data_IF_558099145911
#
_entry.id   IF_558099145911
#
_cell.length_a   1.000
_cell.length_b   1.000
_cell.length_c   1.000
_cell.angle_alpha   90.00
_cell.angle_beta   90.00
_cell.angle_gamma   90.00
#
_symmetry.space_group_name_H-M   'P 1'
#
loop_
_entity.id
_entity.type
_entity.pdbx_description
1 polymer ?
#
# COMPACT_ATOMS: atom_id res chain seq x y z
N UNK A 1 71.05 -20.98 -31.34
CA UNK A 1 71.50 -20.91 -30.11
C UNK A 1 70.08 -19.54 -30.11
N UNK A 2 68.97 -19.78 -29.56
CA UNK A 2 68.06 -18.98 -29.31
C UNK A 2 67.68 -18.71 -27.77
N UNK A 3 68.15 -17.94 -27.14
CA UNK A 3 68.08 -17.39 -25.51
C UNK A 3 66.50 -16.92 -25.47
N UNK A 4 65.27 -17.51 -25.30
CA UNK A 4 64.03 -17.10 -24.95
C UNK A 4 64.04 -16.15 -23.51
N UNK A 5 63.76 -14.76 -23.94
CA UNK A 5 63.81 -13.89 -22.73
C UNK A 5 62.45 -14.29 -21.96
N UNK A 6 62.56 -14.54 -21.00
CA UNK A 6 61.09 -14.92 -20.01
C UNK A 6 60.77 -13.60 -19.70
N UNK A 7 60.04 -12.46 -20.27
CA UNK A 7 59.56 -11.21 -19.71
C UNK A 7 58.53 -11.44 -18.41
N UNK A 8 59.19 -11.17 -16.96
CA UNK A 8 58.23 -11.45 -16.28
C UNK A 8 57.34 -10.38 -16.02
N UNK A 9 56.15 -11.44 -16.12
CA UNK A 9 54.86 -10.50 -16.16
C UNK A 9 54.98 -9.54 -14.51
N UNK A 10 54.78 -8.58 -14.46
CA UNK A 10 54.87 -7.65 -13.36
C UNK A 10 53.58 -7.56 -13.00
N UNK A 11 53.13 -8.53 -12.22
CA UNK A 11 52.02 -8.59 -11.52
C UNK A 11 52.00 -7.56 -10.27
N UNK A 12 51.32 -6.50 -10.57
CA UNK A 12 51.58 -5.62 -9.25
C UNK A 12 49.67 -6.13 -8.74
N UNK A 13 50.18 -6.11 -7.70
CA UNK A 13 48.90 -6.52 -7.10
C UNK A 13 47.99 -5.03 -6.35
N UNK A 14 46.92 -4.89 -6.02
CA UNK A 14 45.92 -4.26 -5.76
C UNK A 14 46.77 -4.20 -4.40
N UNK A 15 47.00 -2.60 -4.37
CA UNK A 15 47.68 -1.88 -2.80
C UNK A 15 46.37 -1.77 -1.87
N UNK A 16 46.65 -1.82 -0.84
CA UNK A 16 45.31 -2.04 0.26
C UNK A 16 44.81 -0.41 0.44
N UNK A 17 45.53 0.48 0.41
CA UNK A 17 45.31 1.84 0.32
C UNK A 17 44.37 2.02 -1.42
N UNK A 18 44.25 1.32 -2.21
CA UNK A 18 43.09 1.52 -3.23
C UNK A 18 41.87 1.10 -3.05
N UNK A 19 41.93 -0.49 -2.36
CA UNK A 19 40.54 -0.46 -1.88
C UNK A 19 39.66 0.18 -0.77
N UNK A 20 40.66 0.75 0.32
CA UNK A 20 40.46 2.30 1.40
C UNK A 20 39.68 3.19 0.47
N UNK A 21 40.60 3.76 -0.33
CA UNK A 21 39.55 5.15 -0.87
C UNK A 21 38.13 3.84 -1.75
N UNK A 22 38.59 2.77 -2.60
CA UNK A 22 37.11 2.93 -3.34
C UNK A 22 35.56 2.72 -2.07
N UNK A 23 36.27 1.89 -0.95
CA UNK A 23 35.19 1.89 -0.14
C UNK A 23 34.67 2.65 0.61
N UNK A 24 35.46 4.00 0.61
CA UNK A 24 35.15 5.35 1.41
C UNK A 24 34.60 6.14 0.37
N UNK A 25 35.12 6.00 -1.00
CA UNK A 25 34.02 6.48 -2.07
C UNK A 25 32.24 5.93 -1.67
N UNK A 26 32.17 4.93 -2.19
CA UNK A 26 30.82 3.63 -2.02
C UNK A 26 30.39 4.27 -0.61
N UNK A 27 31.02 4.60 0.16
CA UNK A 27 30.55 4.57 1.68
C UNK A 27 29.62 6.08 1.68
N UNK A 28 30.22 6.80 1.07
CA UNK A 28 29.94 8.55 0.50
C UNK A 28 28.92 8.42 0.09
N UNK A 29 28.91 7.78 -1.33
CA UNK A 29 27.85 7.73 -2.07
C UNK A 29 26.56 7.20 -1.61
N UNK A 30 26.35 5.69 -1.33
CA UNK A 30 25.42 4.93 -0.48
C UNK A 30 24.97 5.85 0.65
N UNK A 31 25.15 6.81 1.70
CA UNK A 31 25.13 7.31 2.42
C UNK A 31 24.01 8.46 1.90
N UNK A 32 24.59 8.98 1.22
CA UNK A 32 23.30 10.37 0.43
C UNK A 32 22.01 9.19 -0.49
N UNK A 33 22.51 8.01 -1.15
CA UNK A 33 21.74 7.59 -2.19
C UNK A 33 20.31 6.71 -1.18
N UNK A 34 20.78 6.11 -0.12
CA UNK A 34 20.15 5.25 0.56
C UNK A 34 18.46 6.13 1.39
N UNK A 35 18.89 7.14 1.95
CA UNK A 35 17.00 7.10 2.61
C UNK A 35 16.60 8.25 1.09
N UNK A 36 16.83 8.65 0.09
CA UNK A 36 16.23 8.89 -0.96
C UNK A 36 15.40 7.87 -1.78
N UNK A 37 16.39 6.48 -1.85
CA UNK A 37 15.79 5.06 -2.07
C UNK A 37 14.41 5.03 -1.38
N UNK A 38 14.87 4.38 -0.39
CA UNK A 38 13.66 4.70 0.91
C UNK A 38 12.56 5.39 1.02
N UNK A 39 12.37 6.68 0.45
CA UNK A 39 11.00 7.69 0.21
C UNK A 39 10.79 7.30 -0.84
N UNK A 40 11.31 6.96 -2.09
CA UNK A 40 10.43 6.67 -3.32
C UNK A 40 10.11 5.40 -3.07
N UNK A 41 10.69 4.17 -2.30
CA UNK A 41 9.67 2.84 -2.37
C UNK A 41 8.42 3.32 -1.84
N UNK A 42 8.48 3.87 -0.87
CA UNK A 42 7.37 4.42 -0.17
C UNK A 42 6.25 4.93 -0.57
N UNK A 43 6.75 5.91 -1.26
CA UNK A 43 5.53 7.26 -2.45
C UNK A 43 4.89 5.82 -3.26
N UNK A 44 5.89 4.79 -3.95
CA UNK A 44 5.34 3.90 -4.54
C UNK A 44 4.40 2.77 -3.87
N UNK A 45 4.67 2.55 -2.80
CA UNK A 45 3.46 1.74 -1.97
C UNK A 45 2.68 2.66 -1.77
N UNK A 46 2.50 3.62 -1.25
CA UNK A 46 1.24 4.78 -0.97
C UNK A 46 0.61 4.77 -2.39
N UNK A 47 0.74 5.65 -3.36
CA UNK A 47 0.26 4.59 -4.69
C UNK A 47 0.02 3.29 -5.10
N UNK A 48 0.52 2.38 -4.81
CA UNK A 48 -0.26 1.09 -4.81
C UNK A 48 -1.92 0.89 -4.09
N UNK A 49 -1.17 1.21 -2.88
CA UNK A 49 -2.35 1.33 -2.27
C UNK A 49 -3.88 2.21 -2.38
N UNK A 50 -3.81 3.28 -3.24
CA UNK A 50 -4.67 4.60 -3.43
C UNK A 50 -5.11 3.67 -4.94
N UNK A 51 -4.26 2.83 -5.82
CA UNK A 51 -4.79 2.20 -7.03
C UNK A 51 -6.03 1.05 -6.63
N UNK A 52 -5.19 0.09 -5.60
CA UNK A 52 -5.99 -0.23 -4.73
C UNK A 52 -7.58 -0.05 -4.76
N UNK A 53 -7.06 0.76 -3.83
CA UNK A 53 -8.41 1.59 -3.11
C UNK A 53 -9.92 2.03 -3.91
N UNK A 54 -9.11 2.78 -5.20
CA UNK A 54 -9.80 2.96 -6.14
C UNK A 54 -10.42 1.79 -7.26
N UNK A 55 -9.84 0.85 -7.17
CA UNK A 55 -10.31 -0.59 -8.45
C UNK A 55 -11.46 -1.07 -6.87
N UNK A 56 -11.10 -1.08 -5.76
CA UNK A 56 -11.84 -1.45 -4.83
C UNK A 56 -13.46 -0.73 -5.35
N UNK A 57 -13.21 0.55 -4.73
CA UNK A 57 -14.15 1.60 -4.67
C UNK A 57 -15.27 1.46 -6.15
N UNK A 58 -14.94 1.62 -7.40
CA UNK A 58 -15.19 1.51 -8.36
C UNK A 58 -16.07 -0.13 -8.28
N UNK A 59 -15.67 -1.04 -8.08
CA UNK A 59 -16.06 -2.59 -8.31
C UNK A 59 -17.44 -2.17 -6.86
N UNK A 60 -17.02 -1.82 -5.60
CA UNK A 60 -18.58 -1.56 -4.61
C UNK A 60 -19.72 -1.06 -5.23
N UNK A 61 -19.28 0.48 -6.42
CA UNK A 61 -20.31 1.12 -6.69
C UNK A 61 -21.05 0.30 -7.40
N UNK A 62 -20.04 -0.33 -8.52
CA UNK A 62 -20.68 -1.20 -9.47
C UNK A 62 -21.82 -1.89 -9.06
N UNK A 63 -21.45 -3.23 -8.10
CA UNK A 63 -22.02 -3.81 -7.54
C UNK A 63 -23.53 -3.16 -6.66
N UNK A 64 -23.32 -2.31 -6.06
CA UNK A 64 -24.63 -1.43 -5.74
C UNK A 64 -25.44 -1.46 -6.91
N UNK A 65 -24.51 -0.48 -7.95
CA UNK A 65 -25.81 0.14 -9.03
C UNK A 65 -26.46 -1.27 -9.76
N UNK A 66 -26.18 -2.16 -9.65
CA UNK A 66 -26.73 -3.69 -10.30
C UNK A 66 -27.33 -4.19 -9.64
N UNK A 67 -27.43 -4.14 -8.22
CA UNK A 67 -27.95 -4.82 -7.05
C UNK A 67 -28.84 -4.00 -6.15
N UNK A 68 -28.53 -3.43 -6.20
CA UNK A 68 -29.25 -2.38 -5.30
C UNK A 68 -28.90 -2.38 -3.61
N UNK A 69 -27.97 -3.22 -3.55
CA UNK A 69 -27.29 -3.23 -1.84
C UNK A 69 -25.90 -3.18 -1.73
N UNK A 70 -25.25 -3.42 -0.50
CA UNK A 70 -23.82 -3.32 -0.59
C UNK A 70 -23.02 -4.47 -0.76
N UNK A 71 -22.14 -4.95 -1.11
CA UNK A 71 -21.47 -5.99 -0.85
C UNK A 71 -21.06 -6.58 0.71
N UNK A 72 -20.88 -7.67 0.78
CA UNK A 72 -21.20 -8.05 2.29
C UNK A 72 -19.50 -7.92 2.80
N UNK A 73 -19.85 -7.36 4.28
CA UNK A 73 -18.02 -7.52 4.71
C UNK A 73 -16.96 -8.19 5.41
N UNK A 74 -16.10 -8.05 4.94
CA UNK A 74 -15.04 -9.48 4.73
C UNK A 74 -13.38 -9.13 4.81
N UNK A 75 -13.16 -9.92 3.86
CA UNK A 75 -11.30 -9.55 4.06
C UNK A 75 -11.32 -10.56 2.30
N UNK A 76 -12.10 -11.20 2.09
CA UNK A 76 -12.10 -12.59 1.09
C UNK A 76 -12.93 -12.74 -0.41
N UNK A 77 -13.10 -10.98 -0.45
CA UNK A 77 -13.78 -11.01 -1.92
C UNK A 77 -14.99 -11.26 -2.29
N UNK A 78 -15.56 -12.11 -1.77
CA UNK A 78 -17.37 -12.24 -2.12
C UNK A 78 -18.61 -11.15 -2.00
N UNK A 79 -19.23 -11.43 -3.24
CA UNK A 79 -19.49 -9.83 -3.75
C UNK A 79 -19.14 -9.19 -4.95
N UNK A 80 -17.62 -9.41 -4.75
CA UNK A 80 -16.51 -9.16 -5.25
C UNK A 80 -16.20 -9.45 -6.98
N UNK A 81 -15.55 -10.77 -6.33
CA UNK A 81 -14.65 -11.36 -7.40
C UNK A 81 -15.65 -12.83 -7.70
N UNK A 82 -16.46 -13.20 -6.65
CA UNK A 82 -17.45 -14.77 -7.17
C UNK A 82 -19.11 -14.13 -6.77
N UNK A 83 -19.77 -14.77 -6.48
CA UNK A 83 -20.92 -14.65 -6.48
C UNK A 83 -21.26 -14.66 -5.25
N UNK A 84 -22.38 -13.48 -4.55
CA UNK A 84 -21.82 -14.18 -3.36
C UNK A 84 -23.33 -14.48 -2.81
N UNK A 85 -22.80 -15.03 -1.55
CA UNK A 85 -24.01 -16.51 -1.07
C UNK A 85 -24.83 -15.78 0.21
N UNK A 86 -25.72 -15.64 0.46
CA UNK A 86 -27.17 -16.43 -0.86
C UNK A 86 -27.07 -15.56 -2.09
N UNK A 87 -27.19 -15.83 -3.28
CA UNK A 87 -27.37 -14.83 -4.70
C UNK A 87 -28.02 -13.90 -4.36
N UNK A 88 -27.40 -12.77 -4.51
CA UNK A 88 -28.24 -11.33 -5.16
C UNK A 88 -28.90 -11.07 -6.38
N UNK A 89 -30.10 -11.08 -6.17
CA UNK A 89 -30.72 -10.39 -7.69
C UNK A 89 -29.94 -9.05 -8.21
N UNK A 90 -29.40 -9.58 -9.49
CA UNK A 90 -28.89 -8.37 -10.38
C UNK A 90 -27.55 -8.82 -10.59
N UNK A 91 -26.80 -9.58 -9.64
CA UNK A 91 -25.31 -9.19 -9.51
C UNK A 91 -25.05 -9.72 -11.31
N UNK A 92 -24.21 -9.25 -11.60
CA UNK A 92 -23.81 -9.17 -13.13
C UNK A 92 -21.93 -9.46 -13.10
N UNK A 93 -21.35 -9.51 -12.11
CA UNK A 93 -20.14 -9.92 -11.69
C UNK A 93 -19.05 -10.77 -12.33
N UNK A 94 -18.00 -10.39 -12.42
CA UNK A 94 -17.19 -9.52 -11.44
C UNK A 94 -16.84 -8.76 -11.42
N UNK A 95 -16.90 -8.26 -10.63
CA UNK A 95 -16.78 -6.60 -10.16
C UNK A 95 -15.10 -6.18 -10.38
N UNK A 96 -14.29 -7.12 -9.43
CA UNK A 96 -12.65 -7.07 -9.18
C UNK A 96 -12.47 -8.34 -9.81
N UNK A 97 -11.17 -8.20 -10.60
CA UNK A 97 -10.70 -9.43 -11.02
C UNK A 97 -9.81 -10.29 -10.32
N UNK A 98 -9.65 -9.99 -9.12
CA UNK A 98 -8.92 -10.56 -7.65
C UNK A 98 -8.86 -9.71 -6.90
N UNK A 99 -9.34 -10.23 -5.62
CA UNK A 99 -9.11 -9.45 -4.50
C UNK A 99 -7.69 -9.22 -3.64
N UNK A 100 -7.00 -8.11 -3.70
CA UNK A 100 -5.95 -7.88 -3.06
C UNK A 100 -5.49 -8.60 -1.42
N UNK A 101 -5.07 -9.87 -1.55
CA UNK A 101 -4.78 -10.20 -0.74
C UNK A 101 -3.80 -9.96 0.63
N UNK A 102 -3.11 -8.85 0.46
CA UNK A 102 -2.56 -8.11 0.90
C UNK A 102 -2.13 -6.84 0.58
N UNK A 103 -1.82 -5.64 1.48
CA UNK A 103 -1.72 -4.23 1.72
C UNK A 103 -0.28 -4.24 1.11
N UNK A 104 0.35 -3.08 0.20
CA UNK A 104 1.99 -2.53 0.20
C UNK A 104 3.20 -2.93 0.97
N UNK A 105 2.26 -3.04 2.29
CA UNK A 105 2.82 -3.27 3.57
C UNK A 105 3.28 -4.41 4.23
N UNK A 106 2.14 -5.46 3.99
CA UNK A 106 1.91 -6.82 3.98
C UNK A 106 1.04 -6.93 4.96
N UNK A 107 0.26 -5.89 5.19
CA UNK A 107 -1.08 -5.95 6.12
C UNK A 107 -2.36 -6.37 5.51
N UNK A 108 -3.67 -6.44 5.46
CA UNK A 108 -4.56 -6.72 4.80
C UNK A 108 -5.56 -5.64 4.50
N UNK A 109 -6.35 -5.92 3.52
CA UNK A 109 -7.26 -4.98 3.15
C UNK A 109 -8.76 -5.57 3.56
N UNK A 110 -9.71 -5.03 4.48
CA UNK A 110 -11.04 -5.55 4.93
C UNK A 110 -12.09 -4.47 4.81
N UNK A 111 -12.91 -4.74 3.52
CA UNK A 111 -14.13 -4.18 3.24
C UNK A 111 -15.47 -4.05 4.42
N UNK A 112 -15.98 -3.43 5.30
CA UNK A 112 -16.55 -3.23 6.26
C UNK A 112 -17.38 -1.63 6.24
N UNK A 113 -18.83 -2.46 6.90
CA UNK A 113 -19.44 -0.94 7.07
C UNK A 113 -19.03 -0.14 8.52
N UNK A 114 -19.97 0.84 8.50
CA UNK A 114 -19.33 1.58 9.75
C UNK A 114 -20.56 1.05 10.74
N UNK A 115 -19.69 0.62 11.69
CA UNK A 115 -20.23 0.22 13.52
C UNK A 115 -20.70 1.11 13.84
N UNK A 116 -20.97 2.28 13.63
CA UNK A 116 -21.33 3.59 14.83
C UNK A 116 -22.35 4.37 13.77
N UNK A 117 -23.71 4.68 14.34
CA UNK A 117 -25.04 5.03 14.31
C UNK A 117 -25.04 5.86 13.25
N UNK A 118 -24.04 6.86 12.69
CA UNK A 118 -24.45 7.88 12.10
C UNK A 118 -24.66 7.25 10.43
N UNK A 119 -25.88 7.09 10.13
CA UNK A 119 -26.28 6.95 8.79
C UNK A 119 -26.10 8.76 7.89
N UNK A 120 -25.05 8.10 6.91
CA UNK A 120 -25.31 9.22 6.06
C UNK A 120 -26.08 8.95 4.91
N UNK A 121 -27.18 10.16 4.85
CA UNK A 121 -28.45 9.37 3.60
C UNK A 121 -28.78 8.33 4.28
N UNK A 122 -28.97 7.59 5.27
CA UNK A 122 -29.87 6.62 5.36
C UNK A 122 -29.17 5.32 5.37
N UNK A 123 -27.84 5.12 4.86
CA UNK A 123 -27.22 3.84 4.84
C UNK A 123 -25.81 4.54 5.32
N UNK A 124 -25.76 3.12 5.91
CA UNK A 124 -24.04 2.96 6.65
C UNK A 124 -23.36 3.41 5.62
N UNK A 125 -22.36 4.30 6.16
CA UNK A 125 -21.20 4.51 5.26
C UNK A 125 -20.25 3.03 4.96
N UNK A 126 -19.53 2.53 4.24
CA UNK A 126 -18.67 1.67 3.28
C UNK A 126 -17.31 2.42 3.51
N UNK A 127 -16.58 1.42 4.36
CA UNK A 127 -14.87 1.36 4.59
C UNK A 127 -14.06 0.64 4.16
N UNK A 128 -12.92 0.92 3.59
CA UNK A 128 -11.56 -0.19 3.59
C UNK A 128 -10.87 0.11 4.21
N UNK A 129 -11.00 -0.83 5.44
CA UNK A 129 -9.86 -1.34 6.80
C UNK A 129 -8.55 -1.54 5.79
N UNK A 130 -7.03 -0.92 5.88
CA UNK A 130 -5.90 -1.27 5.75
C UNK A 130 -5.18 -1.10 7.41
N UNK A 131 -4.70 -2.46 7.56
CA UNK A 131 -3.60 -2.94 8.74
C UNK A 131 -2.12 -2.17 8.30
N UNK A 132 -1.82 -2.21 9.54
CA UNK A 132 -0.12 -2.53 9.52
C UNK A 132 0.63 -1.00 8.43
N UNK A 133 -0.30 0.13 7.95
CA UNK A 133 -0.24 1.61 7.47
C UNK A 133 0.89 2.31 8.31
N UNK A 134 1.95 1.99 8.04
CA UNK A 134 3.45 3.10 8.55
C UNK A 134 3.02 4.72 8.71
N UNK A 135 3.25 4.57 9.88
CA UNK A 135 2.99 6.21 10.75
C UNK A 135 1.60 6.38 11.03
N UNK A 136 0.56 5.15 11.06
CA UNK A 136 -0.98 5.31 11.41
C UNK A 136 -0.97 5.55 12.88
N UNK A 137 -1.66 6.72 12.88
CA UNK A 137 -1.63 7.05 14.61
C UNK A 137 -2.07 6.39 15.77
N UNK A 138 -2.18 5.93 16.79
CA UNK A 138 -2.89 4.74 17.46
C UNK A 138 -3.91 5.32 18.64
N UNK A 139 -3.84 6.75 18.47
CA UNK A 139 -4.69 7.64 19.09
C UNK A 139 -5.93 8.16 18.47
N UNK A 140 -6.25 7.60 16.93
CA UNK A 140 -7.29 8.07 15.81
C UNK A 140 -6.62 9.15 15.18
N UNK A 141 -6.11 10.55 15.57
CA UNK A 141 -5.66 11.60 15.57
C UNK A 141 -4.95 11.63 14.69
N UNK A 142 -6.00 12.07 13.32
CA UNK A 142 -5.22 12.38 12.18
C UNK A 142 -3.49 13.64 11.96
N UNK A 143 -3.51 14.46 12.37
CA UNK A 143 -2.52 15.44 12.97
C UNK A 143 -1.66 14.72 13.54
N UNK A 144 -2.00 13.95 14.46
CA UNK A 144 -0.75 12.39 14.71
C UNK A 144 0.13 11.78 13.60
N UNK A 145 -0.60 11.86 12.35
CA UNK A 145 -0.28 10.94 11.15
C UNK A 145 0.91 11.39 10.74
N UNK A 146 1.82 10.36 10.41
CA UNK A 146 3.08 10.17 9.95
C UNK A 146 3.90 9.53 8.92
N UNK A 147 4.73 9.64 7.92
CA UNK A 147 5.13 8.41 6.69
C UNK A 147 3.73 8.34 5.51
N UNK A 148 3.85 7.19 5.54
CA UNK A 148 2.56 6.53 4.29
C UNK A 148 1.28 7.08 4.81
N UNK A 149 1.12 7.00 5.80
CA UNK A 149 -0.24 7.47 6.71
C UNK A 149 -0.98 8.73 6.43
N UNK A 150 0.07 9.19 6.51
CA UNK A 150 -0.13 11.16 6.10
C UNK A 150 -0.15 11.34 4.66
N UNK A 151 0.88 10.47 4.02
CA UNK A 151 0.84 11.14 2.62
C UNK A 151 -0.60 10.33 1.85
N UNK A 152 -1.45 9.17 2.71
CA UNK A 152 -2.57 9.16 2.36
C UNK A 152 -3.39 9.90 2.57
N UNK A 153 -3.45 10.88 3.60
CA UNK A 153 -4.75 11.90 4.36
C UNK A 153 -4.30 12.49 3.15
N UNK A 154 -3.31 13.23 2.90
CA UNK A 154 -2.69 14.60 1.79
C UNK A 154 -3.27 13.95 0.87
N UNK A 155 -3.33 12.92 0.14
CA UNK A 155 -3.28 12.33 -1.33
C UNK A 155 -4.96 12.18 -2.02
N UNK A 156 -5.78 11.56 -0.41
CA UNK A 156 -7.03 11.56 -0.46
C UNK A 156 -7.95 12.09 0.03
N UNK A 157 -7.34 13.23 1.08
CA UNK A 157 -8.19 13.76 1.77
C UNK A 157 -8.34 13.70 3.51
N UNK A 158 -8.82 14.71 4.15
CA UNK A 158 -9.21 14.60 5.21
C UNK A 158 -10.28 13.71 5.58
N UNK A 159 -11.36 13.80 4.50
CA UNK A 159 -12.90 13.67 4.92
C UNK A 159 -12.73 12.04 4.10
N UNK A 160 -11.66 11.65 4.03
CA UNK A 160 -12.16 9.90 3.40
C UNK A 160 -11.23 9.04 4.08
N UNK A 161 -10.07 9.86 4.67
CA UNK A 161 -8.87 8.78 5.53
C UNK A 161 -9.14 8.87 6.83
N UNK A 162 -9.90 7.97 7.40
CA UNK A 162 -9.75 8.12 9.08
C UNK A 162 -8.63 7.15 9.43
N UNK A 163 -8.19 6.88 11.09
CA UNK A 163 -7.82 5.97 12.24
C UNK A 163 -8.21 5.50 13.14
N UNK A 164 -8.34 4.60 13.54
CA UNK A 164 -8.93 3.79 13.97
C UNK A 164 -7.71 4.12 15.66
N UNK A 165 -8.89 4.26 16.56
CA UNK A 165 -8.46 4.12 17.94
C UNK A 165 -7.96 3.05 18.77
N UNK A 166 -6.65 2.87 19.05
CA UNK A 166 -6.33 1.92 19.56
C UNK A 166 -5.77 0.78 18.76
N UNK A 167 -5.72 0.51 17.67
CA UNK A 167 -5.48 -0.23 16.49
C UNK A 167 -4.12 0.33 15.27
N UNK A 168 -4.12 1.74 15.32
CA UNK A 168 -3.29 1.39 13.90
C UNK A 168 -3.73 1.76 12.82
N UNK A 169 -5.03 1.04 12.60
CA UNK A 169 -5.68 1.07 11.15
C UNK A 169 -6.07 1.86 10.75
N UNK A 170 -5.86 2.01 9.67
CA UNK A 170 -6.50 3.45 8.13
C UNK A 170 -7.39 2.82 7.81
N UNK A 171 -8.16 3.62 7.81
CA UNK A 171 -9.68 3.57 6.69
C UNK A 171 -10.01 4.24 5.77
N UNK A 172 -10.34 4.21 4.62
CA UNK A 172 -10.48 4.75 3.86
C UNK A 172 -12.10 4.59 2.92
N UNK A 173 -13.14 5.89 3.02
CA UNK A 173 -14.19 5.90 3.05
C UNK A 173 -14.61 5.74 1.30
N UNK A 174 -15.23 4.74 1.07
CA UNK A 174 -15.71 3.72 -0.32
C UNK A 174 -16.59 4.30 -1.15
N UNK A 175 -17.98 4.98 0.24
CA UNK A 175 -19.42 5.54 0.07
C UNK A 175 -19.27 6.81 0.35
N UNK A 176 -18.59 7.77 -0.69
CA UNK A 176 -18.67 8.99 -0.37
C UNK A 176 -20.02 9.73 -1.59
N UNK A 177 -20.38 10.55 -1.21
CA UNK A 177 -21.33 11.20 -2.44
C UNK A 177 -20.89 11.28 -4.13
#
# INVERSE_FOLDING_TARGET
MWQRLKKARDQRGFTLVELLVVIAIIGILAAIVAPNAFKAIEKGKVAAAEADYKAIKAAALNYYTDTGVWPEDGTDSEGFVTEPSPTVDGWNGPYLERWPSKNPWGGTYTYMKQDDSSTLWGAPARWLQLTDVPGAPSDGNSNNATGAAKQLLNDLGSDVVKFANGSRDTHILISKE
#
